data_IF_792241726374
#
_entry.id   IF_792241726374
#
_cell.length_a   1.000
_cell.length_b   1.000
_cell.length_c   1.000
_cell.angle_alpha   90.00
_cell.angle_beta   90.00
_cell.angle_gamma   90.00
#
_symmetry.space_group_name_H-M   'P 1'
#
loop_
_entity.id
_entity.type
_entity.pdbx_description
1 polymer ?
#
# COMPACT_ATOMS: atom_id res chain seq x y z
N UNK A 1 4.79 10.90 -4.79
CA UNK A 1 5.52 11.51 -4.13
C UNK A 1 6.07 10.62 -3.55
N UNK A 2 5.26 9.57 -2.64
CA UNK A 2 5.37 9.00 -1.54
C UNK A 2 6.24 7.53 -2.02
N UNK A 3 6.20 7.15 -3.25
CA UNK A 3 7.00 6.28 -3.80
C UNK A 3 8.32 6.35 -4.68
N UNK A 4 8.83 7.89 -4.32
CA UNK A 4 10.07 8.42 -4.89
C UNK A 4 10.65 8.36 -3.47
N UNK A 5 10.13 8.60 -2.28
CA UNK A 5 10.59 9.07 -0.67
C UNK A 5 10.59 7.50 -0.22
N UNK A 6 10.34 6.46 -0.84
CA UNK A 6 10.51 4.94 -0.02
C UNK A 6 12.18 4.24 -1.36
N UNK A 7 12.00 4.98 -2.41
CA UNK A 7 13.12 4.70 -3.04
C UNK A 7 14.52 5.65 -2.85
N UNK A 8 14.16 6.59 -2.27
CA UNK A 8 15.12 7.39 -1.97
C UNK A 8 15.65 6.86 -0.69
N UNK A 9 14.69 7.08 0.36
CA UNK A 9 15.11 6.28 1.73
C UNK A 9 15.69 4.95 1.96
N UNK A 10 14.76 4.23 0.79
CA UNK A 10 15.87 2.71 1.31
C UNK A 10 17.16 2.32 0.51
N UNK A 11 17.59 3.64 -0.64
CA UNK A 11 19.30 4.02 -1.10
C UNK A 11 19.86 4.49 -0.03
N UNK A 12 19.24 5.57 0.21
CA UNK A 12 20.02 6.09 1.62
C UNK A 12 20.45 4.95 3.13
N UNK A 13 19.17 4.20 3.40
CA UNK A 13 19.44 3.64 4.25
C UNK A 13 20.63 2.59 4.38
N UNK A 14 20.27 1.66 3.06
CA UNK A 14 21.45 0.96 2.41
C UNK A 14 22.47 1.32 2.73
N UNK A 15 22.96 2.60 2.20
CA UNK A 15 24.38 3.17 1.79
C UNK A 15 24.77 3.38 3.59
N UNK A 16 24.35 4.15 4.42
CA UNK A 16 24.24 3.86 5.85
C UNK A 16 24.81 3.00 6.66
N UNK A 17 23.92 2.07 5.94
CA UNK A 17 24.11 0.64 6.84
C UNK A 17 25.30 -0.35 6.03
N UNK A 18 26.06 0.08 4.75
CA UNK A 18 26.89 -0.69 4.09
C UNK A 18 27.70 -1.39 5.17
N UNK A 19 28.88 -0.47 5.87
CA UNK A 19 29.25 -0.41 6.69
C UNK A 19 29.68 -1.80 7.70
N UNK A 20 28.66 -2.32 7.90
CA UNK A 20 28.05 -3.71 8.83
C UNK A 20 27.69 -4.70 8.15
N UNK A 21 28.88 -5.57 8.10
CA UNK A 21 28.93 -7.15 7.53
C UNK A 21 28.84 -7.80 8.93
N UNK A 22 28.09 -8.62 8.35
CA UNK A 22 27.78 -9.57 9.67
C UNK A 22 29.08 -10.26 10.64
N UNK A 23 29.74 -10.03 10.96
CA UNK A 23 31.18 -10.12 11.59
C UNK A 23 31.77 -8.73 12.35
N UNK A 24 30.89 -7.36 12.02
CA UNK A 24 30.93 -5.89 12.33
C UNK A 24 30.80 -6.12 13.91
N UNK A 25 32.22 -5.47 14.72
CA UNK A 25 32.04 -4.83 15.87
C UNK A 25 30.88 -4.82 16.59
N UNK A 26 30.02 -4.91 17.69
CA UNK A 26 28.82 -3.87 18.51
C UNK A 26 29.33 -2.46 18.16
N UNK A 27 30.23 -1.89 18.25
CA UNK A 27 30.68 -0.20 18.53
C UNK A 27 30.27 -0.20 17.12
N UNK A 28 30.90 -0.60 15.81
CA UNK A 28 30.59 0.01 14.45
C UNK A 28 28.80 -0.53 14.08
N UNK A 29 28.29 -1.23 14.42
CA UNK A 29 26.90 -1.68 14.50
C UNK A 29 26.21 -0.20 15.26
N UNK A 30 26.62 0.20 16.52
CA UNK A 30 26.34 1.11 17.19
C UNK A 30 26.03 2.31 16.30
N UNK A 31 27.14 2.73 16.15
CA UNK A 31 28.01 4.07 15.26
C UNK A 31 26.94 3.79 13.96
N UNK A 32 26.96 2.86 13.33
CA UNK A 32 25.87 3.12 11.94
C UNK A 32 24.56 3.31 12.43
N UNK A 33 23.81 2.61 13.18
CA UNK A 33 22.40 2.89 13.80
C UNK A 33 22.21 4.52 14.28
N UNK A 34 23.47 4.97 15.03
CA UNK A 34 23.57 6.33 15.75
C UNK A 34 23.78 7.35 14.60
N UNK A 35 24.33 7.42 13.38
CA UNK A 35 24.01 7.83 12.03
C UNK A 35 22.84 7.56 11.48
N UNK A 36 22.19 6.42 11.12
CA UNK A 36 21.07 6.45 10.41
C UNK A 36 20.00 7.29 11.34
N UNK A 37 19.78 7.22 12.70
CA UNK A 37 18.88 8.02 13.67
C UNK A 37 19.15 9.50 13.77
N UNK A 38 20.07 9.99 13.74
CA UNK A 38 20.21 11.48 13.15
C UNK A 38 20.39 11.94 11.97
N UNK A 39 20.66 11.20 10.47
CA UNK A 39 20.70 11.79 9.50
C UNK A 39 19.34 11.71 8.56
N UNK A 40 18.87 10.40 9.06
CA UNK A 40 17.06 10.07 8.48
C UNK A 40 16.25 11.00 8.97
N UNK A 41 15.89 11.02 10.37
CA UNK A 41 15.15 12.45 10.65
C UNK A 41 15.29 13.94 9.97
N UNK A 42 16.93 14.33 10.31
CA UNK A 42 17.27 15.69 10.06
C UNK A 42 17.05 15.95 8.37
N UNK A 43 16.92 14.74 7.53
CA UNK A 43 16.66 15.00 6.16
C UNK A 43 14.97 14.83 5.88
N UNK A 44 14.42 14.33 6.68
CA UNK A 44 13.24 14.35 6.46
C UNK A 44 12.62 15.89 7.06
N UNK A 45 13.17 16.46 8.41
CA UNK A 45 12.60 17.86 9.16
C UNK A 45 13.22 18.70 7.93
N UNK A 46 13.95 18.52 7.17
CA UNK A 46 14.92 19.49 6.52
C UNK A 46 13.88 19.73 4.58
N UNK A 47 13.31 18.46 4.44
CA UNK A 47 12.84 18.22 3.21
C UNK A 47 11.29 19.05 3.65
N UNK A 48 10.82 18.91 4.86
CA UNK A 48 9.02 19.11 5.12
C UNK A 48 9.52 20.94 5.12
N UNK A 49 10.75 21.03 5.86
CA UNK A 49 10.87 22.67 6.10
C UNK A 49 10.94 23.42 4.69
N UNK A 50 11.74 22.60 3.71
CA UNK A 50 11.92 23.11 2.35
C UNK A 50 10.69 23.08 1.11
N UNK A 51 9.47 22.01 1.77
CA UNK A 51 8.67 22.19 1.20
C UNK A 51 7.29 23.31 1.82
N UNK A 52 7.35 23.43 3.19
CA UNK A 52 6.46 24.02 3.55
C UNK A 52 6.71 25.81 3.90
N UNK A 53 8.13 25.88 4.35
CA UNK A 53 8.31 27.67 4.13
C UNK A 53 8.73 28.33 2.94
N UNK A 54 7.46 29.27 3.02
CA UNK A 54 7.23 30.29 2.22
C UNK A 54 6.37 30.17 0.87
N UNK A 55 5.74 28.81 0.81
CA UNK A 55 4.89 28.34 0.03
C UNK A 55 3.48 28.63 0.80
N UNK A 56 2.93 28.37 2.38
CA UNK A 56 2.05 29.02 3.16
C UNK A 56 1.45 30.05 2.78
N UNK A 57 2.38 31.40 3.13
CA UNK A 57 2.15 32.76 2.91
C UNK A 57 2.14 33.04 1.19
N UNK A 58 2.32 32.38 0.13
CA UNK A 58 2.23 32.85 -1.25
C UNK A 58 0.48 31.92 -1.64
N UNK A 59 0.63 30.95 -1.66
CA UNK A 59 -0.95 30.29 -1.86
C UNK A 59 -2.36 29.72 -0.84
N UNK A 60 -1.93 30.25 0.22
CA UNK A 60 -3.04 30.22 1.32
C UNK A 60 -3.57 31.31 1.02
N UNK A 61 -4.95 31.31 -0.17
CA UNK A 61 -5.73 32.15 -0.24
C UNK A 61 -7.03 31.89 0.58
N UNK A 62 -6.66 30.89 2.16
CA UNK A 62 -8.01 30.63 2.47
C UNK A 62 -7.99 30.75 3.62
N UNK A 63 -7.57 32.06 4.51
CA UNK A 63 -7.34 32.98 6.10
C UNK A 63 -9.10 33.27 6.02
N UNK A 64 -9.31 33.73 4.84
CA UNK A 64 -11.04 34.33 4.92
C UNK A 64 -12.21 33.07 5.20
N UNK A 65 -12.03 31.37 4.35
CA UNK A 65 -13.00 30.62 4.32
C UNK A 65 -13.08 29.80 5.74
N UNK A 66 -11.83 29.39 6.59
CA UNK A 66 -12.07 28.96 7.77
C UNK A 66 -13.28 29.48 9.18
N UNK A 67 -13.09 30.58 8.85
CA UNK A 67 -13.75 31.33 9.82
C UNK A 67 -15.23 31.59 9.57
N UNK A 68 -15.57 31.06 8.57
CA UNK A 68 -17.27 30.70 7.94
C UNK A 68 -18.35 29.73 7.93
N UNK A 69 -18.07 28.62 7.96
CA UNK A 69 -18.50 27.28 7.83
C UNK A 69 -17.58 27.08 9.19
N UNK A 70 -18.76 27.19 10.19
CA UNK A 70 -19.38 25.34 11.17
C UNK A 70 -19.94 24.64 10.36
N UNK A 71 -18.59 23.69 9.95
CA UNK A 71 -19.52 22.66 9.38
C UNK A 71 -19.83 21.86 10.44
N UNK A 72 -21.02 21.48 10.20
CA UNK A 72 -21.78 20.80 10.92
C UNK A 72 -21.64 19.01 10.44
N UNK A 73 -20.99 18.97 9.45
CA UNK A 73 -20.09 17.71 8.55
C UNK A 73 -19.14 17.33 9.24
N UNK A 74 -19.20 17.47 10.85
CA UNK A 74 -18.58 16.32 11.60
C UNK A 74 -18.97 14.79 11.49
N UNK A 75 -18.16 14.48 10.12
CA UNK A 75 -18.55 12.85 9.82
C UNK A 75 -17.51 12.11 10.73
N UNK A 76 -18.25 11.41 11.66
CA UNK A 76 -17.64 10.39 13.06
C UNK A 76 -17.58 9.32 11.81
N UNK A 77 -16.26 8.66 12.47
CA UNK A 77 -15.85 7.40 11.93
C UNK A 77 -17.30 6.48 12.25
N UNK A 78 -18.02 6.27 13.31
CA UNK A 78 -19.39 5.47 12.73
C UNK A 78 -20.40 5.81 11.73
N UNK A 79 -20.31 7.26 11.32
CA UNK A 79 -21.08 7.56 10.25
C UNK A 79 -20.51 7.10 9.06
N UNK A 80 -18.77 7.41 8.58
CA UNK A 80 -18.08 7.02 7.92
C UNK A 80 -18.31 5.54 7.06
N UNK A 81 -18.42 4.89 8.35
CA UNK A 81 -18.30 3.25 7.98
C UNK A 81 -19.60 2.73 7.86
N UNK A 82 -20.81 3.41 8.01
CA UNK A 82 -22.23 3.53 7.87
C UNK A 82 -22.80 3.56 6.65
N UNK A 83 -21.97 4.72 5.83
CA UNK A 83 -21.73 5.13 4.54
C UNK A 83 -21.40 4.08 3.67
N UNK A 84 -19.91 3.28 4.25
CA UNK A 84 -19.15 2.56 3.33
C UNK A 84 -20.42 1.18 3.81
N UNK A 85 -20.76 0.99 3.98
CA UNK A 85 -22.21 -0.12 4.40
C UNK A 85 -23.31 -0.36 4.49
N UNK A 86 -23.70 1.04 4.11
CA UNK A 86 -25.14 1.05 3.75
C UNK A 86 -25.31 0.88 2.64
N UNK A 87 -24.81 0.01 1.12
CA UNK A 87 -25.73 -0.48 0.31
C UNK A 87 -24.37 -2.04 -0.19
N UNK A 88 -25.21 -2.83 -0.37
CA UNK A 88 -24.85 -4.59 -0.96
C UNK A 88 -23.36 -3.58 -1.95
N UNK A 89 -23.78 -3.20 -2.97
CA UNK A 89 -22.65 -3.30 -3.50
C UNK A 89 -20.92 -2.22 -3.51
N UNK A 90 -21.54 -1.59 -2.56
CA UNK A 90 -20.56 -0.78 -1.42
C UNK A 90 -19.94 -1.41 -0.90
N UNK A 91 -20.46 -2.36 0.09
CA UNK A 91 -19.91 -3.57 1.15
C UNK A 91 -19.26 -4.20 0.01
N UNK A 92 -19.59 -4.68 -0.89
CA UNK A 92 -18.70 -6.00 -1.56
C UNK A 92 -17.45 -5.03 -2.01
N UNK A 93 -17.65 -3.35 -2.68
CA UNK A 93 -15.97 -2.72 -3.39
C UNK A 93 -15.20 -2.24 -2.05
N UNK A 94 -15.69 -2.30 -0.90
CA UNK A 94 -14.86 -2.10 -0.04
C UNK A 94 -14.20 -3.48 0.98
N UNK A 95 -15.05 -4.36 0.61
CA UNK A 95 -14.58 -5.83 0.77
C UNK A 95 -13.56 -6.13 0.32
N UNK A 96 -13.25 -5.95 -1.41
CA UNK A 96 -12.40 -5.97 -2.61
C UNK A 96 -11.41 -4.79 -1.96
N UNK A 97 -11.36 -3.72 -1.31
CA UNK A 97 -10.30 -3.15 -1.18
C UNK A 97 -9.44 -3.54 -0.21
N UNK A 98 -10.24 -3.77 1.13
CA UNK A 98 -9.96 -4.63 2.00
C UNK A 98 -8.76 -5.50 1.76
N UNK A 99 -9.16 -6.36 1.33
CA UNK A 99 -8.79 -8.13 1.19
C UNK A 99 -7.17 -7.76 0.36
N UNK A 100 -7.92 -6.80 -1.08
CA UNK A 100 -6.56 -6.56 -1.45
C UNK A 100 -5.69 -6.08 -1.01
N UNK A 101 -5.79 -4.86 0.10
CA UNK A 101 -4.95 -3.59 0.68
C UNK A 101 -4.67 -4.95 1.74
N UNK A 102 -5.00 -5.86 2.65
CA UNK A 102 -4.49 -6.79 3.26
C UNK A 102 -3.12 -7.80 2.87
N UNK A 103 -3.95 -8.08 1.53
CA UNK A 103 -2.72 -9.13 0.66
C UNK A 103 -1.52 -8.24 0.00
N UNK A 104 -2.05 -6.90 -0.30
CA UNK A 104 -1.03 -6.13 -0.68
C UNK A 104 0.21 -6.10 0.31
N UNK A 105 0.10 -5.54 1.32
CA UNK A 105 0.83 -5.20 2.48
C UNK A 105 1.29 -6.25 3.30
N UNK A 106 0.80 -7.06 3.46
CA UNK A 106 1.44 -8.16 4.45
C UNK A 106 2.67 -8.33 4.40
N UNK A 107 3.51 -8.41 3.15
CA UNK A 107 4.58 -8.66 2.90
C UNK A 107 5.77 -7.71 3.42
N UNK A 108 5.13 -6.08 3.84
CA UNK A 108 6.02 -5.52 4.06
C UNK A 108 6.76 -5.85 5.67
N UNK A 109 6.18 -6.37 6.53
CA UNK A 109 6.64 -7.10 7.74
C UNK A 109 7.65 -8.27 7.53
N UNK A 110 7.54 -9.05 6.45
CA UNK A 110 8.37 -10.34 6.11
C UNK A 110 9.06 -10.55 5.80
N UNK A 111 9.57 -9.53 4.12
CA UNK A 111 10.12 -9.18 3.29
C UNK A 111 12.06 -8.89 3.55
N UNK A 112 12.04 -8.04 4.51
CA UNK A 112 13.78 -8.07 5.29
C UNK A 112 14.03 -9.09 5.79
N UNK A 113 13.17 -9.60 6.79
CA UNK A 113 13.53 -11.02 7.45
C UNK A 113 13.70 -12.41 6.30
N UNK A 114 12.99 -12.16 5.27
CA UNK A 114 12.86 -13.27 3.90
C UNK A 114 14.41 -13.08 2.98
N UNK A 115 14.90 -12.08 2.99
CA UNK A 115 16.19 -12.01 2.69
C UNK A 115 17.56 -12.30 3.52
N UNK A 116 17.33 -11.83 4.77
CA UNK A 116 18.07 -12.78 5.54
C UNK A 116 18.05 -13.69 6.31
N UNK A 117 16.88 -14.22 6.30
CA UNK A 117 17.55 -15.94 6.87
C UNK A 117 16.80 -16.68 5.70
N UNK A 118 16.53 -16.22 4.75
CA UNK A 118 16.66 -17.44 3.36
C UNK A 118 17.81 -17.44 2.40
N UNK A 119 18.49 -16.27 2.15
CA UNK A 119 19.14 -15.84 1.37
C UNK A 119 20.57 -15.15 2.10
N UNK A 120 20.65 -15.14 2.93
CA UNK A 120 22.04 -15.19 3.40
C UNK A 120 21.90 -13.41 3.77
N UNK A 121 21.25 -12.18 2.86
CA UNK A 121 21.53 -11.52 2.55
C UNK A 121 21.93 -10.32 3.57
N UNK A 122 22.85 -9.73 3.61
CA UNK A 122 22.93 -8.16 4.41
C UNK A 122 21.99 -7.72 5.17
N UNK A 123 22.00 -6.65 5.96
CA UNK A 123 21.05 -5.56 6.26
C UNK A 123 20.75 -4.59 4.68
N UNK A 124 21.91 -4.17 4.96
CA UNK A 124 21.94 -3.22 4.03
C UNK A 124 21.66 -3.80 2.51
N UNK A 125 21.73 -5.04 2.41
CA UNK A 125 20.90 -5.75 1.24
C UNK A 125 19.58 -6.18 0.78
N UNK A 126 19.04 -6.18 2.21
CA UNK A 126 17.74 -6.45 2.27
C UNK A 126 16.67 -5.04 2.01
N UNK A 127 17.52 -4.11 2.81
CA UNK A 127 17.03 -3.01 2.63
C UNK A 127 17.12 -2.14 1.10
N UNK A 128 17.67 -2.38 0.52
CA UNK A 128 17.67 -2.30 -0.99
C UNK A 128 16.23 -2.83 -1.94
N UNK A 129 16.17 -4.33 -1.46
CA UNK A 129 15.01 -4.53 -1.89
C UNK A 129 13.58 -3.73 -1.92
N UNK A 130 13.82 -3.08 -0.85
CA UNK A 130 12.39 -1.98 -1.20
C UNK A 130 12.28 -0.92 -1.67
N UNK A 131 13.72 -0.82 -2.73
CA UNK A 131 14.25 0.08 -3.66
C UNK A 131 13.89 -0.40 -4.83
N UNK A 132 14.14 -1.70 -4.88
CA UNK A 132 13.27 -3.20 -6.17
C UNK A 132 11.67 -2.65 -6.21
N UNK A 133 11.75 -2.99 -5.33
CA UNK A 133 9.84 -2.97 -5.45
C UNK A 133 9.11 -1.37 -5.54
N UNK A 134 9.84 -0.49 -4.81
CA UNK A 134 9.21 1.12 -5.05
C UNK A 134 9.72 1.86 -6.24
N UNK A 135 10.91 1.27 -6.85
CA UNK A 135 11.27 1.72 -8.50
C UNK A 135 9.84 1.07 -9.29
N UNK A 136 9.94 -0.09 -9.59
CA UNK A 136 8.71 -0.69 -10.01
C UNK A 136 7.02 -0.19 -9.49
N UNK A 137 7.16 -0.17 -8.56
CA UNK A 137 5.63 0.79 -8.36
C UNK A 137 5.43 2.00 -9.32
N UNK A 138 6.39 2.96 -8.65
CA UNK A 138 6.67 3.88 -9.30
C UNK A 138 6.30 3.99 -10.79
N UNK A 139 6.99 2.98 -11.42
CA UNK A 139 7.09 3.10 -12.87
C UNK A 139 5.55 2.33 -13.55
N UNK A 140 4.97 1.67 -13.03
CA UNK A 140 3.78 0.71 -12.66
C UNK A 140 2.52 1.76 -12.19
N UNK A 141 2.37 2.72 -11.40
CA UNK A 141 1.79 3.67 -11.42
C UNK A 141 1.87 4.89 -12.58
N UNK A 142 2.99 5.15 -13.49
CA UNK A 142 3.03 5.98 -14.16
C UNK A 142 2.44 5.48 -15.40
N UNK A 143 2.66 4.44 -15.83
CA UNK A 143 2.43 3.68 -17.19
C UNK A 143 0.97 3.12 -16.91
N UNK A 144 0.91 2.76 -15.88
CA UNK A 144 -0.41 2.37 -15.93
C UNK A 144 -1.96 3.38 -16.21
N UNK A 145 -1.79 4.71 -15.63
CA UNK A 145 -2.29 5.74 -15.26
C UNK A 145 -2.33 6.64 -16.91
N UNK A 146 -1.04 6.42 -17.80
CA UNK A 146 -1.42 7.04 -18.91
C UNK A 146 -1.98 5.98 -20.35
N UNK A 147 -0.77 4.60 -19.95
CA UNK A 147 -1.55 3.64 -20.81
C UNK A 147 -2.59 2.80 -20.78
N UNK A 148 -2.54 1.64 -19.46
CA UNK A 148 -3.53 0.95 -19.43
C UNK A 148 -4.54 1.22 -19.23
N UNK A 149 -5.14 2.13 -18.21
CA UNK A 149 -6.82 2.75 -17.84
C UNK A 149 -7.32 2.82 -18.87
N UNK A 150 -6.54 4.31 -19.85
CA UNK A 150 -7.52 4.76 -20.92
C UNK A 150 -7.54 3.03 -21.74
N UNK A 151 -7.22 2.52 -21.87
CA UNK A 151 -6.84 1.05 -23.10
C UNK A 151 -7.89 0.21 -22.58
N UNK A 152 -7.62 -0.24 -21.74
CA UNK A 152 -8.88 -1.70 -20.76
C UNK A 152 -10.08 -0.79 -19.84
N UNK A 153 -10.23 0.33 -19.73
CA UNK A 153 -11.00 0.63 -18.57
C UNK A 153 -10.28 0.26 -16.88
N UNK A 154 -10.99 1.17 -16.15
CA UNK A 154 -10.21 0.78 -14.52
C UNK A 154 -10.80 -0.74 -13.50
N UNK A 155 -11.77 -1.49 -14.35
CA UNK A 155 -12.27 -2.24 -13.13
C UNK A 155 -11.27 -3.45 -14.06
N UNK A 156 -11.46 -3.71 -15.54
CA UNK A 156 -10.15 -5.00 -15.50
C UNK A 156 -8.34 -4.49 -15.83
N UNK A 157 -8.41 -3.35 -15.47
CA UNK A 157 -6.82 -2.70 -14.80
C UNK A 157 -6.72 -3.80 -13.34
N UNK A 158 -7.86 -3.08 -12.73
CA UNK A 158 -7.71 -3.58 -11.04
C UNK A 158 -7.87 -5.36 -11.12
N UNK A 159 -8.76 -5.47 -11.76
CA UNK A 159 -8.43 -7.03 -11.95
C UNK A 159 -7.41 -7.98 -12.64
N UNK A 160 -6.68 -7.23 -13.98
CA UNK A 160 -4.93 -7.46 -13.98
C UNK A 160 -4.11 -7.56 -12.93
N UNK A 161 -4.21 -6.70 -12.41
CA UNK A 161 -2.80 -6.05 -11.62
C UNK A 161 -3.14 -6.80 -10.55
N UNK A 162 -4.00 -7.25 -9.50
CA UNK A 162 -4.31 -8.53 -8.36
C UNK A 162 -3.76 -9.50 -9.36
N UNK A 163 -4.26 -10.01 -10.22
CA UNK A 163 -3.34 -11.67 -11.34
C UNK A 163 -1.85 -11.15 -10.99
N UNK A 164 -1.32 -9.89 -11.67
CA UNK A 164 -0.54 -10.18 -12.18
C UNK A 164 0.80 -10.02 -10.30
N UNK A 165 -0.14 -9.61 -9.35
CA UNK A 165 0.33 -9.50 -7.93
C UNK A 165 0.63 -11.05 -7.80
N UNK A 166 -0.82 -11.63 -7.61
CA UNK A 166 -0.46 -13.32 -7.24
C UNK A 166 0.04 -13.83 -7.85
N UNK A 167 0.73 -13.36 -9.46
CA UNK A 167 1.89 -14.46 -9.90
C UNK A 167 3.02 -14.00 -9.57
N UNK A 168 3.89 -12.39 -9.10
CA UNK A 168 4.66 -12.00 -8.92
C UNK A 168 5.49 -12.93 -7.01
N UNK A 169 4.26 -13.13 -6.30
CA UNK A 169 4.13 -14.07 -5.03
C UNK A 169 4.71 -15.11 -4.89
N UNK A 170 4.19 -15.57 -6.27
CA UNK A 170 4.31 -17.45 -6.49
C UNK A 170 5.88 -17.18 -7.30
N UNK A 171 6.44 -15.94 -7.74
CA UNK A 171 7.86 -16.12 -8.57
C UNK A 171 8.81 -15.77 -6.76
N UNK A 172 8.20 -15.05 -6.22
CA UNK A 172 8.70 -15.15 -4.85
C UNK A 172 9.14 -16.01 -4.33
N UNK A 173 7.97 -16.83 -3.88
CA UNK A 173 8.03 -18.47 -3.43
C UNK A 173 9.42 -18.89 -4.21
N UNK A 174 9.42 -19.32 -5.34
CA UNK A 174 10.00 -20.04 -6.20
C UNK A 174 11.90 -19.45 -5.99
N UNK A 175 11.84 -18.21 -5.66
CA UNK A 175 13.17 -17.27 -5.85
C UNK A 175 13.87 -18.16 -4.44
N UNK A 176 12.97 -18.14 -3.58
CA UNK A 176 13.52 -18.85 -2.31
C UNK A 176 13.68 -20.09 -2.77
N UNK A 177 12.96 -20.90 -3.35
CA UNK A 177 13.94 -22.90 -3.63
C UNK A 177 14.82 -22.85 -4.15
N UNK A 178 14.85 -21.80 -5.41
CA UNK A 178 16.53 -21.42 -6.25
C UNK A 178 17.29 -20.76 -5.44
N UNK A 179 17.06 -19.92 -4.30
CA UNK A 179 18.09 -19.15 -3.56
C UNK A 179 18.77 -18.49 -4.56
N UNK A 180 18.32 -18.03 -5.38
CA UNK A 180 18.63 -16.89 -6.84
C UNK A 180 18.32 -15.60 -6.03
N UNK A 181 19.44 -14.58 -5.46
CA UNK A 181 18.72 -13.28 -5.36
C UNK A 181 18.84 -12.71 -6.09
N UNK A 182 19.37 -12.48 -7.91
CA UNK A 182 18.87 -12.12 -8.77
C UNK A 182 17.43 -12.14 -9.41
N UNK A 183 17.09 -13.65 -9.15
CA UNK A 183 15.49 -13.51 -9.00
C UNK A 183 14.48 -13.36 -8.21
N UNK A 184 14.78 -12.86 -6.97
CA UNK A 184 14.45 -12.32 -6.03
C UNK A 184 14.20 -10.72 -6.04
N UNK A 185 15.13 -10.31 -6.66
CA UNK A 185 15.12 -9.33 -6.79
C UNK A 185 14.08 -8.31 -8.16
N UNK A 186 14.50 -9.25 -9.22
CA UNK A 186 13.52 -9.65 -10.32
C UNK A 186 12.30 -9.06 -9.95
N UNK A 187 11.75 -10.80 -9.14
CA UNK A 187 10.41 -10.51 -8.53
C UNK A 187 9.77 -9.29 -7.86
N UNK A 188 10.45 -8.57 -7.45
CA UNK A 188 10.16 -7.66 -5.99
C UNK A 188 10.35 -6.46 -7.33
N UNK A 189 10.66 -6.35 -8.34
CA UNK A 189 10.78 -5.00 -9.22
C UNK A 189 8.91 -5.81 -10.02
N UNK A 190 9.31 -6.57 -10.25
CA UNK A 190 7.23 -6.80 -11.11
C UNK A 190 6.44 -6.91 -10.28
N UNK A 191 6.71 -7.12 -9.13
CA UNK A 191 5.59 -7.34 -7.97
C UNK A 191 5.53 -5.70 -7.69
N UNK A 192 6.17 -4.43 -8.00
CA UNK A 192 6.30 -3.26 -8.01
C UNK A 192 5.33 -2.64 -8.82
N UNK A 193 5.76 -3.43 -9.95
CA UNK A 193 5.12 -3.05 -11.59
C UNK A 193 3.63 -3.26 -11.23
N UNK A 194 3.42 -4.44 -10.76
CA UNK A 194 2.23 -5.39 -10.67
C UNK A 194 1.06 -3.94 -9.74
N UNK A 195 1.55 -4.11 -8.72
CA UNK A 195 1.28 -2.80 -7.23
C UNK A 195 0.99 -1.63 -7.52
N UNK A 196 2.04 -1.05 -8.95
CA UNK A 196 1.18 0.16 -9.56
C UNK A 196 0.33 0.28 -10.58
N UNK A 197 0.15 -0.91 -11.18
CA UNK A 197 -1.30 -1.34 -12.16
C UNK A 197 -2.30 -1.59 -10.83
N UNK A 198 -2.17 -2.59 -10.05
CA UNK A 198 -3.58 -2.67 -9.33
C UNK A 198 -4.18 -1.62 -8.65
N UNK A 199 -2.99 -0.49 -8.06
CA UNK A 199 -3.21 0.82 -6.95
C UNK A 199 -3.92 1.25 -7.42
N UNK A 200 -3.77 2.04 -9.12
CA UNK A 200 -3.86 2.90 -9.94
C UNK A 200 -5.31 2.56 -11.05
N UNK A 201 -5.45 1.04 -10.63
CA UNK A 201 -6.72 0.83 -11.14
C UNK A 201 -7.89 0.77 -10.17
N UNK A 202 -7.30 0.41 -9.20
CA UNK A 202 -8.49 0.27 -7.45
C UNK A 202 -8.41 1.97 -7.57
N UNK A 203 -7.82 2.88 -7.11
CA UNK A 203 -7.99 4.82 -6.96
C UNK A 203 -8.81 4.96 -8.00
N UNK A 204 -8.36 4.50 -9.67
CA UNK A 204 -9.41 5.06 -10.76
C UNK A 204 -10.60 4.42 -10.51
N UNK A 205 -10.84 3.54 -10.30
CA UNK A 205 -12.15 2.87 -9.88
C UNK A 205 -12.78 3.72 -8.70
N UNK A 206 -12.22 3.60 -7.50
CA UNK A 206 -12.71 4.28 -6.39
C UNK A 206 -13.59 5.63 -6.95
N UNK A 207 -12.47 6.60 -7.29
CA UNK A 207 -12.28 7.83 -8.06
C UNK A 207 -14.10 8.25 -9.10
N UNK A 208 -14.60 7.42 -9.37
CA UNK A 208 -15.56 7.19 -10.74
C UNK A 208 -16.62 6.37 -9.57
N UNK A 209 -16.42 6.29 -8.45
CA UNK A 209 -17.78 5.46 -7.94
C UNK A 209 -18.14 7.01 -6.88
N UNK A 210 -17.00 8.04 -6.59
CA UNK A 210 -17.48 8.86 -5.66
C UNK A 210 -18.14 10.05 -6.45
N UNK A 211 -19.20 10.83 -5.70
CA UNK A 211 -20.10 11.93 -6.01
C UNK A 211 -18.85 13.14 -5.73
N UNK A 212 -18.76 14.00 -6.27
CA UNK A 212 -18.10 15.37 -6.28
C UNK A 212 -18.38 15.62 -5.03
N UNK A 213 -19.62 16.14 -4.63
CA UNK A 213 -20.29 16.74 -3.35
C UNK A 213 -19.70 16.23 -2.11
N UNK A 214 -19.53 14.51 -2.13
CA UNK A 214 -18.43 13.94 -0.89
C UNK A 214 -17.55 13.68 -1.57
N UNK A 215 -16.99 13.76 -2.52
CA UNK A 215 -15.58 13.49 -2.47
C UNK A 215 -14.22 13.27 -1.48
N UNK A 216 -14.44 14.45 -0.81
CA UNK A 216 -13.41 14.40 0.95
C UNK A 216 -14.20 13.67 1.70
N UNK A 217 -15.31 13.27 1.82
CA UNK A 217 -15.73 12.44 2.85
C UNK A 217 -15.34 10.78 2.77
N UNK A 218 -15.37 10.52 1.62
CA UNK A 218 -15.25 9.13 0.56
C UNK A 218 -13.58 8.80 0.85
N UNK A 219 -13.24 9.97 0.16
CA UNK A 219 -10.99 9.65 0.42
C UNK A 219 -10.84 9.57 1.40
N UNK A 220 -11.05 10.69 2.63
CA UNK A 220 -11.21 10.59 4.30
C UNK A 220 -11.39 9.12 4.21
N UNK A 221 -12.55 8.80 4.26
CA UNK A 221 -12.69 7.53 4.77
C UNK A 221 -12.21 6.25 4.16
N UNK A 222 -11.71 6.34 2.67
CA UNK A 222 -10.89 5.18 1.53
C UNK A 222 -9.52 5.40 3.04
N UNK A 223 -9.04 6.37 2.82
CA UNK A 223 -7.47 6.56 3.79
C UNK A 223 -7.15 5.78 4.89
N UNK A 224 -8.99 5.86 5.41
CA UNK A 224 -8.74 5.62 6.84
C UNK A 224 -8.76 4.12 6.51
N UNK A 225 -9.94 3.32 5.83
CA UNK A 225 -9.63 1.94 5.98
C UNK A 225 -8.50 1.30 5.16
N UNK A 226 -8.01 1.83 4.46
CA UNK A 226 -6.47 1.86 3.89
C UNK A 226 -5.34 1.42 5.15
N UNK A 227 -5.60 2.84 5.99
CA UNK A 227 -4.48 2.57 7.21
C UNK A 227 -4.85 1.01 8.27
N UNK A 228 -5.88 0.93 8.30
CA UNK A 228 -6.37 -0.05 9.04
C UNK A 228 -6.09 -1.44 8.48
N UNK A 229 -6.48 -1.64 7.42
CA UNK A 229 -6.50 -2.53 6.33
C UNK A 229 -4.54 -2.83 6.39
N UNK A 230 -3.98 -1.70 6.51
CA UNK A 230 -2.52 -1.41 6.64
C UNK A 230 -2.07 -2.35 8.03
N UNK A 231 -2.30 -1.88 8.49
CA UNK A 231 -2.23 -2.27 10.30
C UNK A 231 -2.12 -3.70 10.33
N UNK A 232 -3.67 -3.93 9.99
CA UNK A 232 -3.97 -5.43 9.90
C UNK A 232 -3.12 -6.43 9.07
N UNK A 233 -2.78 -5.79 7.80
CA UNK A 233 -1.66 -6.43 6.91
C UNK A 233 -0.19 -6.97 8.33
N UNK A 234 0.59 -5.88 8.28
CA UNK A 234 1.11 -5.96 9.26
C UNK A 234 1.25 -7.42 10.08
N UNK A 235 0.28 -6.90 11.03
CA UNK A 235 -0.25 -7.93 12.08
C UNK A 235 -0.37 -9.53 11.96
N UNK A 236 -1.10 -9.76 11.01
CA UNK A 236 -1.50 -11.14 10.00
C UNK A 236 -0.29 -11.63 9.50
N UNK A 237 0.44 -10.65 8.66
CA UNK A 237 1.96 -11.37 7.72
C UNK A 237 2.73 -11.62 9.11
N UNK A 238 3.03 -11.02 10.14
CA UNK A 238 3.83 -11.51 11.34
C UNK A 238 3.52 -12.45 11.80
N UNK A 239 1.70 -12.60 11.61
CA UNK A 239 1.55 -13.67 12.74
C UNK A 239 1.35 -15.12 11.99
N UNK A 240 1.25 -15.14 10.49
CA UNK A 240 0.97 -15.80 9.86
C UNK A 240 2.90 -16.55 9.41
N UNK A 241 3.32 -15.94 9.84
CA UNK A 241 5.06 -16.38 9.53
C UNK A 241 5.14 -16.84 10.61
N UNK A 242 4.74 -16.93 12.12
CA UNK A 242 5.14 -17.46 13.45
C UNK A 242 4.41 -18.66 13.41
N UNK A 243 3.18 -19.08 12.95
CA UNK A 243 2.83 -20.34 12.45
C UNK A 243 3.21 -21.06 11.52
N UNK A 244 3.97 -20.04 10.72
CA UNK A 244 4.90 -20.92 9.28
C UNK A 244 5.81 -21.50 10.07
N UNK A 245 6.71 -20.99 11.14
CA UNK A 245 8.29 -21.21 11.62
C UNK A 245 7.75 -21.76 12.87
N UNK A 246 6.37 -22.37 13.51
CA UNK A 246 6.28 -23.56 14.08
C UNK A 246 5.83 -24.81 13.33
N UNK A 247 5.06 -24.83 11.65
CA UNK A 247 4.70 -25.74 10.86
C UNK A 247 5.79 -26.37 10.36
N UNK A 248 6.85 -25.39 9.82
CA UNK A 248 7.92 -25.72 8.75
C UNK A 248 9.15 -25.56 9.53
N UNK A 249 9.75 -26.19 9.48
CA UNK A 249 11.62 -26.15 9.55
C UNK A 249 12.25 -25.65 8.99
N UNK A 250 11.82 -25.76 7.75
CA UNK A 250 12.56 -24.74 6.65
C UNK A 250 11.50 -23.21 6.40
N UNK A 251 12.94 -22.35 6.19
CA UNK A 251 12.30 -21.31 5.75
C UNK A 251 11.67 -20.77 5.10
N UNK A 252 12.37 -21.26 4.06
CA UNK A 252 11.31 -20.81 2.56
C UNK A 252 10.20 -21.35 2.43
N UNK A 253 9.42 -22.69 3.12
CA UNK A 253 8.42 -23.05 3.37
C UNK A 253 7.46 -21.78 4.63
N UNK A 254 8.07 -21.46 5.71
CA UNK A 254 7.32 -20.88 6.32
C UNK A 254 7.03 -19.55 5.84
N UNK A 255 8.31 -19.00 5.01
CA UNK A 255 7.99 -17.32 4.56
C UNK A 255 6.89 -17.79 2.95
N UNK A 256 6.92 -18.82 2.48
CA UNK A 256 6.21 -19.45 1.33
C UNK A 256 4.73 -19.19 1.90
N UNK A 257 4.25 -19.35 2.90
CA UNK A 257 3.00 -19.72 3.62
C UNK A 257 2.92 -18.31 3.23
N UNK A 258 2.99 -17.24 3.71
CA UNK A 258 2.62 -15.56 3.94
C UNK A 258 2.25 -15.47 2.48
N UNK A 259 3.28 -15.87 1.93
CA UNK A 259 3.50 -15.31 -0.04
C UNK A 259 2.17 -16.28 -0.52
N UNK A 260 2.03 -16.87 -0.29
CA UNK A 260 0.51 -18.01 -0.88
C UNK A 260 -0.85 -17.36 -0.51
N UNK A 261 -0.35 -17.08 0.92
CA UNK A 261 -1.83 -16.66 1.41
C UNK A 261 -2.21 -15.12 0.61
N UNK A 262 -0.86 -14.16 0.52
CA UNK A 262 -0.97 -12.95 -0.35
C UNK A 262 -1.27 -13.54 -1.53
N UNK A 263 -0.46 -14.58 -2.05
CA UNK A 263 -1.37 -14.39 -3.13
C UNK A 263 -2.86 -15.03 -3.83
N UNK A 264 -3.48 -15.69 -3.05
CA UNK A 264 -4.58 -16.15 -2.57
C UNK A 264 -5.81 -15.16 -2.17
N UNK A 265 -5.20 -14.42 -1.38
CA UNK A 265 -5.98 -12.89 -0.87
C UNK A 265 -6.40 -12.43 -2.16
N UNK A 266 -5.42 -12.30 -3.11
CA UNK A 266 -5.04 -11.29 -4.44
C UNK A 266 -6.44 -11.74 -5.35
N UNK A 267 -6.85 -13.29 -5.36
CA UNK A 267 -7.29 -14.10 -6.25
C UNK A 267 -8.98 -14.13 -5.47
N UNK A 268 -8.75 -13.89 -4.47
CA UNK A 268 -10.28 -13.42 -3.72
C UNK A 268 -10.46 -12.36 -3.97
N UNK A 269 -9.73 -11.46 -3.86
CA UNK A 269 -10.31 -9.66 -3.98
C UNK A 269 -10.52 -9.68 -5.57
N UNK A 270 -9.97 -10.03 -6.78
CA UNK A 270 -10.42 -10.18 -8.54
C UNK A 270 -11.64 -10.68 -8.27
N UNK A 271 -11.99 -11.92 -7.39
CA UNK A 271 -13.82 -12.37 -7.63
C UNK A 271 -14.33 -11.88 -6.88
N UNK A 272 -14.24 -10.65 -5.31
CA UNK A 272 -14.98 -9.52 -5.18
C UNK A 272 -15.60 -8.56 -6.02
N UNK A 273 -14.34 -8.20 -6.38
CA UNK A 273 -14.12 -7.28 -7.65
C UNK A 273 -15.09 -7.30 -8.93
N UNK A 274 -15.24 -9.12 -9.34
CA UNK A 274 -15.82 -9.39 -10.42
C UNK A 274 -17.47 -9.22 -10.06
N UNK A 275 -17.59 -9.44 -9.06
CA UNK A 275 -19.46 -9.26 -7.98
C UNK A 275 -19.72 -7.63 -8.35
N UNK A 276 -18.99 -6.63 -8.36
CA UNK A 276 -19.27 -5.12 -8.15
C UNK A 276 -19.98 -4.85 -9.48
N UNK A 277 -20.95 -4.32 -9.65
CA UNK A 277 -21.57 -3.42 -11.10
C UNK A 277 -21.47 -2.11 -10.95
N UNK A 278 -20.77 -1.73 -11.70
CA UNK A 278 -20.41 -0.12 -11.52
C UNK A 278 -21.66 0.31 -11.96
N UNK A 279 -22.46 0.10 -12.82
CA UNK A 279 -23.47 0.91 -13.13
C UNK A 279 -25.04 1.46 -11.74
N UNK A 280 -24.37 -0.17 -11.54
CA UNK A 280 -25.83 -0.19 -9.68
C UNK A 280 -24.90 0.93 -8.74
N UNK A 281 -23.98 0.60 -8.81
CA UNK A 281 -23.31 1.46 -7.44
C UNK A 281 -23.31 2.85 -7.61
N UNK A 282 -22.89 3.38 -8.90
CA UNK A 282 -23.24 4.64 -9.32
C UNK A 282 -24.23 5.15 -8.81
N UNK A 283 -25.79 4.58 -9.24
CA UNK A 283 -26.65 5.30 -8.82
C UNK A 283 -27.55 5.15 -7.52
N UNK A 284 -26.83 3.89 -6.50
CA UNK A 284 -27.16 3.59 -5.08
C UNK A 284 -25.69 4.33 -4.41
N UNK A 285 -24.77 5.02 -4.77
CA UNK A 285 -23.99 5.93 -3.91
C UNK A 285 -25.01 7.57 -3.91
N UNK A 286 -25.82 7.75 -5.40
CA UNK A 286 -26.18 9.03 -4.94
C UNK A 286 -27.22 8.98 -4.32
N UNK A 287 -27.90 8.15 -4.19
CA UNK A 287 -29.39 7.85 -3.63
C UNK A 287 -29.05 7.78 -2.34
N UNK A 288 -27.99 6.92 -1.40
CA UNK A 288 -27.73 6.68 -0.11
C UNK A 288 -26.75 8.10 0.27
N UNK A 289 -26.28 8.69 -0.76
CA UNK A 289 -26.16 10.60 -0.05
C UNK A 289 -27.07 11.33 -0.35
N UNK A 290 -28.36 11.02 -1.06
CA UNK A 290 -29.15 12.37 -0.94
C UNK A 290 -30.48 11.44 0.15
N UNK A 291 -30.31 10.13 1.01
CA UNK A 291 -31.09 9.91 2.36
C UNK A 291 -30.44 10.58 3.10
N UNK A 292 -29.19 10.47 3.36
CA UNK A 292 -28.47 11.01 4.29
C UNK A 292 -28.51 12.41 4.37
N UNK A 293 -28.44 13.55 3.33
CA UNK A 293 -28.34 14.76 3.23
C UNK A 293 -30.06 15.10 3.73
N UNK A 294 -31.36 14.20 3.05
CA UNK A 294 -32.27 14.85 3.53
C UNK A 294 -32.86 14.39 4.88
N UNK A 295 -32.24 13.26 5.53
CA UNK A 295 -32.53 12.87 6.72
C UNK A 295 -31.68 14.14 8.28
N UNK A 296 -31.04 14.93 7.71
CA UNK A 296 -30.41 15.92 8.70
C UNK A 296 -31.06 17.29 7.88
N UNK A 297 -32.21 17.61 7.56
CA UNK A 297 -33.50 18.71 7.25
C UNK A 297 -34.56 18.17 8.21
N UNK A 298 -34.79 16.77 8.62
CA UNK A 298 -35.87 16.20 9.63
C UNK A 298 -34.81 16.36 11.46
#
# INVERSE_FOLDING_TARGET
>A
MLMVGIVIGAILGSSLLKQVGTDAPLSALQASIDRLFVIVPATVVGLALLATVGVEKKYSRYTSRSTLVEREDSITLGKALRVLTANRQTGIFFTFLLVMTISLFMQEAVLEPYGGEVFGMQVSETTKLNAYWGLGTLIGISSTGFLIVPRLGKQKTAKLGCLLVAACFVLIILSGFSQNQKLLQGALFLFGLASGVTTTGAISLMLDLTAAETAGTFIGAWGLAQAMARALATVTGGAVLDVGKKLFANPVLSYGLVFALQSVGMVLAVWFLSRVNVSEFRTDAKNAIATVLEGELD
#
